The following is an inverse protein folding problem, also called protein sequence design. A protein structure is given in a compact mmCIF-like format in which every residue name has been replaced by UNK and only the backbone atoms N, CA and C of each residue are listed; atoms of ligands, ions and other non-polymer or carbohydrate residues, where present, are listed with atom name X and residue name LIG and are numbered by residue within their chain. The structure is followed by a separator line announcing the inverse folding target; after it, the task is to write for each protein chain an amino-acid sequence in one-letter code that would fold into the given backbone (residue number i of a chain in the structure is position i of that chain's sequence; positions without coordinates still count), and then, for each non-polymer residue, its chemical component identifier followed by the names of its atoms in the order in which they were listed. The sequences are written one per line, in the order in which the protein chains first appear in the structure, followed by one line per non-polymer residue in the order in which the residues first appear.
data_IF_692676286319
#
_entry.id   IF_692676286319
#
_cell.length_a   1.000
_cell.length_b   1.000
_cell.length_c   1.000
_cell.angle_alpha   90.00
_cell.angle_beta   90.00
_cell.angle_gamma   90.00
#
_symmetry.space_group_name_H-M   'P 1'
#
loop_
_entity.id
_entity.type
_entity.pdbx_description
1 polymer ?
#
# COMPACT_ATOMS: atom_id res chain seq x y z
N UNK A 1 -11.21 -5.56 -17.02
CA UNK A 1 -11.93 -4.25 -16.20
C UNK A 1 -11.02 -3.75 -14.98
N UNK A 2 -10.58 -4.56 -14.12
CA UNK A 2 -9.89 -4.16 -13.05
C UNK A 2 -8.52 -3.08 -13.34
N UNK A 3 -7.94 -4.21 -14.66
CA UNK A 3 -6.62 -3.42 -14.90
C UNK A 3 -6.75 -2.44 -15.55
N UNK A 4 -7.60 -2.16 -16.71
CA UNK A 4 -7.76 -0.71 -17.54
C UNK A 4 -8.67 0.26 -16.84
N UNK A 5 -9.33 0.07 -15.57
CA UNK A 5 -9.89 1.03 -14.53
C UNK A 5 -8.69 2.01 -13.78
N UNK A 6 -7.71 0.87 -13.32
CA UNK A 6 -6.41 0.97 -12.65
C UNK A 6 -5.14 2.16 -13.72
N UNK A 7 -5.48 1.76 -14.74
CA UNK A 7 -4.45 2.59 -15.55
C UNK A 7 -4.88 3.84 -16.45
N UNK A 8 -6.03 3.73 -16.17
CA UNK A 8 -7.37 5.00 -16.62
C UNK A 8 -6.94 6.11 -15.75
N UNK A 9 -6.55 5.90 -14.00
CA UNK A 9 -6.50 6.81 -12.98
C UNK A 9 -5.62 7.10 -12.77
N UNK A 10 -5.33 8.75 -12.54
CA UNK A 10 -4.18 9.31 -12.35
C UNK A 10 -3.69 9.44 -11.21
N UNK A 11 -4.45 9.03 -10.27
CA UNK A 11 -4.52 8.79 -9.06
C UNK A 11 -4.98 7.68 -7.77
N UNK A 12 -4.54 6.97 -7.55
CA UNK A 12 -5.09 5.49 -6.62
C UNK A 12 -4.84 5.53 -5.17
N UNK A 13 -6.26 5.24 -4.48
CA UNK A 13 -6.09 5.31 -2.80
C UNK A 13 -6.01 3.47 -2.44
N UNK A 14 -5.78 2.89 -1.91
CA UNK A 14 -5.61 1.37 -1.45
C UNK A 14 -5.77 1.90 0.32
N UNK A 15 -6.98 1.40 0.74
CA UNK A 15 -7.15 0.88 1.86
C UNK A 15 -7.38 -0.19 2.68
N UNK A 16 -6.36 -0.75 3.15
CA UNK A 16 -6.44 -2.30 3.76
C UNK A 16 -6.07 -2.83 5.38
N UNK A 17 -6.47 -3.76 5.93
CA UNK A 17 -5.33 -3.88 7.42
C UNK A 17 -4.62 -4.76 7.06
N UNK A 18 -3.75 -4.90 7.84
CA UNK A 18 -2.85 -6.64 7.97
C UNK A 18 -3.77 -7.36 8.76
N UNK A 19 -3.75 -8.47 7.80
CA UNK A 19 -4.11 -9.56 8.64
C UNK A 19 -4.02 -10.98 8.58
N UNK A 20 -2.76 -11.80 9.36
CA UNK A 20 -1.78 -12.64 9.78
C UNK A 20 -1.08 -12.25 8.92
N UNK A 21 -0.25 -11.29 9.01
CA UNK A 21 0.90 -10.58 8.65
C UNK A 21 0.97 -10.01 6.82
N UNK A 22 0.01 -9.75 6.15
CA UNK A 22 -0.12 -9.79 5.00
C UNK A 22 -1.56 -9.06 5.07
N UNK A 23 -1.45 -8.46 3.15
CA UNK A 23 -3.31 -8.26 3.02
C UNK A 23 -4.07 -9.44 2.60
N UNK A 24 -5.66 -8.38 2.99
CA UNK A 24 -6.75 -9.62 2.55
C UNK A 24 -6.46 -10.28 1.19
N UNK A 25 -6.98 -11.12 0.73
CA UNK A 25 -6.72 -12.32 -0.29
C UNK A 25 -7.09 -11.74 -1.67
N UNK A 26 -8.53 -11.05 -1.44
CA UNK A 26 -9.25 -9.93 -2.22
C UNK A 26 -8.26 -8.74 -3.42
N UNK A 27 -7.68 -8.30 -2.22
CA UNK A 27 -6.12 -7.37 -2.63
C UNK A 27 -5.20 -7.82 -3.12
N UNK A 28 -4.84 -9.21 -2.87
CA UNK A 28 -3.95 -9.88 -3.97
C UNK A 28 -3.89 -10.26 -5.02
N UNK A 29 -5.27 -10.92 -4.69
CA UNK A 29 -6.41 -10.89 -6.31
C UNK A 29 -6.34 -9.81 -7.24
N UNK A 30 -6.55 -8.72 -6.50
CA UNK A 30 -6.84 -7.72 -7.38
C UNK A 30 -5.46 -7.08 -8.32
N UNK A 31 -3.97 -6.81 -7.37
CA UNK A 31 -2.96 -6.84 -7.54
C UNK A 31 -2.34 -7.91 -8.80
N UNK A 32 -2.53 -9.25 -8.54
CA UNK A 32 -2.38 -10.14 -10.00
C UNK A 32 -3.35 -9.74 -10.98
N UNK A 33 -4.40 -9.01 -11.10
CA UNK A 33 -4.92 -8.48 -12.03
C UNK A 33 -4.22 -7.39 -12.66
N UNK A 34 -3.41 -6.54 -12.05
CA UNK A 34 -2.76 -5.39 -12.58
C UNK A 34 -1.33 -5.78 -12.61
N UNK A 35 -0.73 -7.11 -12.75
CA UNK A 35 0.60 -7.41 -13.03
C UNK A 35 0.36 -7.88 -14.58
N UNK A 36 0.41 -7.22 -15.47
CA UNK A 36 0.10 -7.80 -16.98
C UNK A 36 1.48 -6.65 -17.69
N UNK A 37 2.12 -7.63 -18.57
CA UNK A 37 3.46 -7.27 -19.09
C UNK A 37 2.52 -6.75 -20.45
N UNK A 38 3.15 -5.37 -21.07
CA UNK A 38 3.13 -4.69 -22.03
C UNK A 38 2.50 -3.42 -21.21
N UNK A 39 2.00 -3.48 -20.12
CA UNK A 39 0.59 -2.74 -19.57
C UNK A 39 0.99 -2.17 -18.41
N UNK A 40 1.58 -2.93 -17.62
CA UNK A 40 2.69 -2.09 -16.21
C UNK A 40 3.47 -2.48 -15.97
N UNK A 41 4.07 -3.48 -16.70
CA UNK A 41 5.78 -3.35 -16.63
C UNK A 41 5.89 -4.03 -17.94
N UNK A 42 7.24 -4.00 -18.71
CA UNK A 42 7.33 -4.89 -19.88
C UNK A 42 9.13 -5.39 -19.79
N UNK A 43 9.29 -6.66 -20.26
CA UNK A 43 10.94 -7.33 -20.35
C UNK A 43 11.89 -5.93 -21.36
N UNK A 44 12.98 -6.26 -20.81
CA UNK A 44 14.19 -5.26 -21.54
C UNK A 44 15.19 -6.66 -21.60
N UNK A 45 16.33 -6.19 -22.15
CA UNK A 45 17.36 -7.28 -22.13
C UNK A 45 18.20 -7.12 -20.47
N UNK A 46 17.76 -6.42 -19.57
CA UNK A 46 18.25 -5.87 -18.72
C UNK A 46 17.56 -6.26 -17.18
N UNK A 47 16.41 -7.00 -18.00
CA UNK A 47 14.99 -7.66 -16.98
C UNK A 47 13.71 -6.43 -17.02
N UNK A 48 12.92 -6.42 -16.25
CA UNK A 48 11.32 -6.01 -16.11
C UNK A 48 11.56 -4.67 -15.43
N UNK A 49 11.05 -3.52 -16.27
CA UNK A 49 10.83 -2.17 -15.67
C UNK A 49 9.45 -1.69 -15.82
N UNK A 50 9.11 -0.99 -14.77
CA UNK A 50 7.71 -0.51 -14.65
C UNK A 50 7.31 0.63 -15.88
N UNK A 51 5.89 0.49 -16.22
CA UNK A 51 5.24 1.11 -17.00
C UNK A 51 4.59 3.13 -16.59
N UNK A 52 4.04 2.65 -15.37
CA UNK A 52 3.21 3.56 -14.14
C UNK A 52 4.34 5.02 -13.70
N UNK A 53 4.82 5.61 -14.60
CA UNK A 53 6.29 6.39 -14.17
C UNK A 53 5.55 7.98 -13.39
N UNK A 54 3.94 8.01 -13.93
CA UNK A 54 3.46 9.30 -13.72
C UNK A 54 2.11 9.12 -12.62
N UNK A 55 2.14 7.88 -12.41
CA UNK A 55 0.76 7.47 -11.40
C UNK A 55 1.21 7.78 -9.84
N UNK A 56 0.37 8.55 -9.26
CA UNK A 56 0.28 8.80 -7.48
C UNK A 56 -0.40 7.83 -6.87
N UNK A 57 0.30 7.10 -6.13
CA UNK A 57 -0.46 6.17 -5.14
C UNK A 57 -0.51 6.22 -3.70
N UNK A 58 -1.35 6.40 -2.62
CA UNK A 58 -1.98 6.49 -1.36
C UNK A 58 -2.02 4.83 -0.64
N UNK A 59 -1.30 4.81 0.27
CA UNK A 59 -1.92 4.00 1.25
C UNK A 59 -2.21 4.32 2.32
N UNK A 60 -3.05 3.43 2.88
CA UNK A 60 -4.00 3.82 3.92
C UNK A 60 -3.71 2.37 4.65
N UNK A 61 -2.88 1.85 5.92
CA UNK A 61 -2.66 0.76 6.40
C UNK A 61 -3.01 0.51 7.79
N UNK A 62 -3.99 -0.14 8.21
CA UNK A 62 -3.95 -0.15 9.24
C UNK A 62 -3.59 -1.60 10.65
N UNK A 63 -3.26 -1.88 11.20
CA UNK A 63 -2.39 -3.13 11.96
C UNK A 63 -2.37 -3.14 13.72
N UNK A 64 -2.61 -3.92 14.22
CA UNK A 64 -3.15 -4.19 15.51
C UNK A 64 -1.80 -4.21 16.58
N UNK A 65 -1.04 -4.68 15.95
CA UNK A 65 0.76 -4.21 16.68
C UNK A 65 1.40 -3.27 15.88
N UNK A 66 2.45 -3.11 16.28
CA UNK A 66 3.59 -2.13 16.44
C UNK A 66 4.35 -3.06 14.96
N UNK A 67 4.75 -2.69 13.90
CA UNK A 67 5.56 -3.50 12.93
C UNK A 67 6.69 -2.47 11.82
N UNK A 68 6.52 -1.12 12.42
CA UNK A 68 7.30 -0.27 12.09
C UNK A 68 9.14 -0.25 13.08
N UNK A 69 9.05 -0.92 14.01
CA UNK A 69 10.05 -1.28 14.54
C UNK A 69 10.44 -2.75 15.28
N UNK A 70 11.15 -3.08 15.40
CA UNK A 70 11.52 -4.46 16.36
C UNK A 70 11.45 -5.51 15.63
N UNK A 71 11.40 -6.91 16.12
CA UNK A 71 11.40 -8.17 15.26
C UNK A 71 10.56 -8.15 14.58
N UNK A 72 8.90 -7.55 15.09
CA UNK A 72 8.32 -7.78 14.19
C UNK A 72 7.92 -7.12 13.09
N UNK A 73 8.89 -6.12 12.50
CA UNK A 73 9.33 -5.25 11.45
C UNK A 73 9.63 -6.62 10.57
N UNK A 74 10.56 -7.62 10.76
CA UNK A 74 10.77 -8.73 9.47
C UNK A 74 9.90 -9.67 8.84
N UNK A 75 8.51 -9.37 9.21
CA UNK A 75 7.33 -10.15 8.95
C UNK A 75 6.21 -9.54 8.58
N UNK A 76 6.44 -8.38 8.40
CA UNK A 76 5.13 -7.12 7.76
C UNK A 76 4.90 -7.74 6.29
N UNK A 77 4.45 -7.63 5.72
CA UNK A 77 4.13 -7.98 4.56
C UNK A 77 2.72 -8.10 3.93
N UNK A 78 2.18 -6.63 4.66
CA UNK A 78 1.01 -6.13 4.26
C UNK A 78 1.11 -4.36 3.13
N UNK A 79 1.58 -3.75 3.92
CA UNK A 79 1.85 -2.57 3.40
C UNK A 79 3.63 -2.55 2.16
N UNK A 80 4.58 -3.69 3.34
CA UNK A 80 5.76 -4.20 2.09
C UNK A 80 5.32 -4.64 0.52
N UNK A 81 4.06 -5.68 0.59
CA UNK A 81 3.48 -6.21 -0.34
C UNK A 81 2.72 -5.51 -1.47
N UNK A 82 2.17 -4.50 -1.23
CA UNK A 82 1.71 -3.24 -1.71
C UNK A 82 3.08 -2.19 -2.43
N UNK A 83 3.50 -1.89 -1.77
CA UNK A 83 4.74 -1.31 -2.16
C UNK A 83 5.32 -1.67 -2.92
N UNK A 84 6.09 -3.01 -2.72
CA UNK A 84 7.07 -3.12 -3.46
C UNK A 84 5.96 -3.95 -5.25
N UNK A 85 5.07 -4.07 -5.36
CA UNK A 85 4.29 -4.22 -6.59
C UNK A 85 3.86 -2.86 -7.48
N UNK A 86 3.69 -1.95 -6.87
CA UNK A 86 4.21 -0.60 -7.06
C UNK A 86 5.15 -0.04 -7.72
N UNK A 87 6.14 0.09 -6.76
CA UNK A 87 7.41 -0.16 -7.21
C UNK A 87 7.73 -0.98 -8.45
N UNK A 88 7.48 -2.23 -8.88
CA UNK A 88 7.65 -3.04 -9.79
C UNK A 88 6.97 -2.47 -10.83
N UNK A 89 5.67 -2.08 -10.64
CA UNK A 89 5.22 -1.39 -11.79
C UNK A 89 5.53 0.25 -12.80
N UNK A 90 6.77 0.90 -11.54
CA UNK A 90 7.22 1.87 -11.71
C UNK A 90 6.52 3.59 -11.26
N UNK A 91 5.47 3.15 -10.40
CA UNK A 91 5.30 3.90 -9.57
C UNK A 91 5.68 4.68 -8.62
N UNK A 92 6.21 5.99 -8.60
CA UNK A 92 7.24 6.74 -7.73
C UNK A 92 6.48 7.17 -6.83
N UNK A 93 5.89 8.20 -7.48
CA UNK A 93 4.97 8.31 -6.14
C UNK A 93 4.25 8.11 -5.33
N UNK A 94 4.71 7.87 -4.16
CA UNK A 94 3.87 6.44 -3.26
C UNK A 94 3.49 7.31 -2.04
N UNK A 95 2.31 7.37 -1.59
CA UNK A 95 2.33 7.99 0.29
C UNK A 95 1.54 6.88 1.10
N UNK A 96 2.26 6.38 1.84
CA UNK A 96 1.98 5.98 2.90
C UNK A 96 1.56 6.30 4.41
N UNK A 97 0.37 6.16 5.13
CA UNK A 97 -0.40 6.53 6.14
C UNK A 97 -0.80 4.97 6.79
N UNK A 98 0.04 5.26 7.82
CA UNK A 98 -0.15 3.69 8.85
C UNK A 98 -0.44 3.76 10.53
N UNK A 99 -1.78 3.48 10.38
CA UNK A 99 -2.25 3.19 12.00
C UNK A 99 -2.31 2.13 12.71
N UNK A 100 -1.10 2.22 13.92
CA UNK A 100 -0.92 0.92 14.26
C UNK A 100 -0.97 0.60 15.80
N UNK A 101 -0.55 -0.06 16.47
CA UNK A 101 -0.46 -0.62 17.76
C UNK A 101 -1.69 -0.24 18.42
N UNK A 102 -3.08 0.09 17.72
CA UNK A 102 -4.14 0.44 18.75
C UNK A 102 -4.40 -1.06 19.41
N UNK A 103 -4.51 -2.53 19.02
CA UNK A 103 -4.66 -3.28 19.87
C UNK A 103 -3.39 -3.76 21.35
N UNK A 104 -2.15 -3.47 20.55
CA UNK A 104 -0.97 -3.95 21.27
C UNK A 104 -1.08 -2.99 22.66
N UNK A 105 -1.62 -1.90 22.29
CA UNK A 105 -1.82 -0.87 23.71
C UNK A 105 -3.12 -0.73 23.53
N UNK A 106 -4.16 -1.03 24.11
CA UNK A 106 -5.57 -0.92 24.39
C UNK A 106 -6.34 0.37 24.91
N UNK A 107 -4.99 0.82 25.59
CA UNK A 107 -5.39 1.97 27.30
C UNK A 107 -4.99 3.05 25.53
N UNK A 108 -4.45 3.22 24.64
CA UNK A 108 -4.11 4.13 23.91
C UNK A 108 -4.95 3.98 22.43
N UNK A 109 -5.53 3.43 22.48
CA UNK A 109 -6.46 2.52 20.94
C UNK A 109 -7.24 4.38 20.27
N UNK A 110 -8.05 4.78 21.08
CA UNK A 110 -8.48 6.14 20.46
C UNK A 110 -7.26 7.23 20.56
N UNK A 111 -6.74 7.49 21.13
CA UNK A 111 -5.47 8.21 20.34
C UNK A 111 -5.09 7.90 19.45
N UNK A 112 -4.13 6.84 19.36
CA UNK A 112 -3.80 6.10 18.19
C UNK A 112 -4.57 5.98 16.64
N UNK A 113 -5.63 5.74 17.02
CA UNK A 113 -6.75 6.07 15.80
C UNK A 113 -7.28 7.11 15.20
N UNK A 114 -7.50 7.99 16.75
CA UNK A 114 -7.43 9.85 16.23
C UNK A 114 -5.92 10.29 15.13
N UNK A 115 -5.33 9.94 16.21
CA UNK A 115 -4.08 10.76 14.88
C UNK A 115 -3.75 10.22 13.76
N UNK A 116 -4.07 8.70 13.56
CA UNK A 116 -3.85 8.04 12.45
C UNK A 116 -5.19 8.64 11.02
N UNK A 117 -6.53 9.08 11.66
CA UNK A 117 -7.19 9.73 11.34
C UNK A 117 -6.83 10.93 11.15
N UNK A 118 -6.16 12.16 11.21
CA UNK A 118 -5.65 13.38 11.59
C UNK A 118 -5.04 13.56 10.42
N UNK A 119 -3.90 12.25 10.20
CA UNK A 119 -2.14 12.35 9.51
C UNK A 119 -3.43 11.66 8.11
N UNK A 120 -3.83 11.30 7.95
CA UNK A 120 -4.80 11.18 7.25
C UNK A 120 -5.75 11.96 6.16
N UNK A 121 -6.33 13.30 7.28
CA UNK A 121 -6.77 14.12 6.67
C UNK A 121 -5.90 14.71 6.20
N UNK A 122 -4.96 15.39 7.12
CA UNK A 122 -3.52 16.47 6.66
C UNK A 122 -2.93 15.73 5.30
N UNK A 123 -2.94 14.93 5.26
CA UNK A 123 -1.89 14.14 3.32
C UNK A 123 -3.25 14.06 2.60
N UNK A 124 -4.35 13.84 3.03
CA UNK A 124 -5.35 14.17 1.68
C UNK A 124 -5.14 15.82 1.20
N UNK A 125 -5.08 16.57 2.29
CA UNK A 125 -5.42 17.70 1.96
C UNK A 125 -4.19 18.35 0.52
N UNK A 126 -3.24 17.44 0.55
CA UNK A 126 -2.30 17.64 -0.43
C UNK A 126 -1.80 16.41 -1.35
N UNK A 127 -2.53 15.62 -1.47
CA UNK A 127 -2.39 14.82 -2.37
C UNK A 127 -2.99 14.69 -3.16
#
# INVERSE_FOLDING_TARGET
KYLNQFLDADKAVFAFPLWNFTVPAVLHTYFDYLAQAGKTFKYTENGAVGLLTDKKVALLNARGGVYSEGPAAEVEMSEKYVSTLLAFFGVQDVTSIVTEGHNQFPDKAEEIISEGIKQAADTAAKF
#
